data_IF_366528812556
#
_entry.id   IF_366528812556
#
_cell.length_a   1.000
_cell.length_b   1.000
_cell.length_c   1.000
_cell.angle_alpha   90.00
_cell.angle_beta   90.00
_cell.angle_gamma   90.00
#
_symmetry.space_group_name_H-M   'P 1'
#
loop_
_entity.id
_entity.type
_entity.pdbx_description
1 polymer ?
#
# COMPACT_ATOMS: atom_id res chain seq x y z
N UNK A 1 -39.54 16.48 12.50
CA UNK A 1 -38.45 15.40 12.61
C UNK A 1 -37.98 14.75 11.33
N UNK A 2 -36.84 15.25 10.83
CA UNK A 2 -36.62 14.35 9.40
C UNK A 2 -36.57 12.77 9.51
N UNK A 3 -36.57 11.96 8.46
CA UNK A 3 -36.11 10.14 9.16
C UNK A 3 -34.66 10.52 9.25
N UNK A 4 -34.41 10.07 9.80
CA UNK A 4 -32.74 9.74 9.85
C UNK A 4 -32.39 9.69 8.33
N UNK A 5 -31.69 10.39 7.25
CA UNK A 5 -31.11 9.51 6.13
C UNK A 5 -29.95 8.78 6.63
N UNK A 6 -29.57 7.74 5.67
CA UNK A 6 -28.65 6.96 5.55
C UNK A 6 -27.57 7.77 4.80
N UNK A 7 -26.74 8.66 5.20
CA UNK A 7 -26.55 9.39 4.00
C UNK A 7 -24.99 7.49 3.46
N UNK A 8 -25.82 6.99 2.29
CA UNK A 8 -24.94 6.13 1.59
C UNK A 8 -23.67 6.83 1.37
N UNK A 9 -22.47 5.95 1.15
CA UNK A 9 -21.16 7.12 1.18
C UNK A 9 -21.29 6.83 -0.36
N UNK A 10 -21.00 7.57 -1.02
CA UNK A 10 -20.82 8.14 -2.62
C UNK A 10 -20.42 6.54 -3.17
N UNK A 11 -20.57 5.67 -4.11
CA UNK A 11 -20.31 4.75 -4.56
C UNK A 11 -18.63 4.86 -5.27
N UNK A 12 -17.93 3.95 -5.47
CA UNK A 12 -16.65 3.96 -6.14
C UNK A 12 -17.18 4.32 -7.50
N UNK A 13 -16.48 5.38 -7.30
CA UNK A 13 -16.45 5.70 -9.23
C UNK A 13 -15.48 5.03 -10.46
N UNK A 14 -15.53 5.39 -11.04
CA UNK A 14 -14.68 4.73 -12.46
C UNK A 14 -13.30 4.59 -11.82
N UNK A 15 -12.53 3.80 -12.16
CA UNK A 15 -11.28 3.90 -11.93
C UNK A 15 -10.55 3.50 -13.09
N UNK A 16 -9.40 3.93 -13.66
CA UNK A 16 -8.66 4.01 -14.76
C UNK A 16 -7.91 2.22 -14.78
N UNK A 17 -7.39 1.94 -13.42
CA UNK A 17 -6.90 0.37 -12.69
C UNK A 17 -7.31 -0.14 -11.28
N UNK A 18 -7.57 -1.26 -11.27
CA UNK A 18 -7.38 -2.03 -10.10
C UNK A 18 -5.87 -1.80 -9.20
N UNK A 19 -5.69 -0.62 -8.02
CA UNK A 19 -4.58 -0.64 -7.45
C UNK A 19 -4.79 -2.39 -6.77
N UNK A 20 -3.64 -2.87 -6.58
CA UNK A 20 -3.71 -4.17 -5.97
C UNK A 20 -2.40 -4.22 -5.41
N UNK A 21 -1.72 -5.03 -4.24
CA UNK A 21 -0.99 -5.40 -3.55
C UNK A 21 -0.69 -6.81 -3.85
N UNK A 22 0.07 -7.46 -4.68
CA UNK A 22 0.37 -8.66 -5.25
C UNK A 22 1.23 -9.38 -3.86
N UNK A 23 1.05 -10.01 -3.30
CA UNK A 23 2.13 -11.25 -2.50
C UNK A 23 2.95 -11.71 -3.42
N UNK A 24 4.18 -11.66 -3.27
CA UNK A 24 5.20 -12.41 -3.79
C UNK A 24 5.91 -13.19 -3.15
N UNK A 25 5.87 -13.58 -1.45
CA UNK A 25 6.67 -13.97 -0.91
C UNK A 25 6.50 -15.51 -1.09
N UNK A 26 7.83 -16.00 -1.57
CA UNK A 26 8.39 -17.54 -1.82
C UNK A 26 7.85 -17.80 -2.91
N UNK A 27 7.35 -17.00 -3.86
CA UNK A 27 6.44 -17.13 -5.24
C UNK A 27 7.87 -16.89 -6.15
N UNK A 28 7.70 -17.98 -7.27
CA UNK A 28 8.25 -17.41 -8.65
C UNK A 28 8.52 -16.56 -9.00
N UNK A 29 9.09 -15.59 -9.97
CA UNK A 29 8.77 -14.42 -10.81
C UNK A 29 9.88 -14.63 -11.55
N UNK A 30 9.10 -14.92 -12.81
CA UNK A 30 9.94 -14.92 -14.15
C UNK A 30 10.54 -13.57 -14.71
N UNK A 31 12.04 -13.05 -14.96
CA UNK A 31 12.13 -12.30 -15.59
C UNK A 31 12.87 -12.72 -17.48
N UNK A 32 13.10 -12.01 -18.06
CA UNK A 32 13.76 -12.42 -19.35
C UNK A 32 14.01 -10.82 -19.82
N UNK A 33 15.36 -10.89 -20.32
CA UNK A 33 16.45 -9.68 -20.29
C UNK A 33 17.26 -9.75 -19.43
N UNK A 34 18.40 -9.54 -19.77
CA UNK A 34 19.80 -9.14 -18.58
C UNK A 34 20.31 -7.22 -18.45
N UNK A 35 19.06 -6.74 -18.99
CA UNK A 35 19.61 -4.85 -18.97
C UNK A 35 19.47 -4.39 -17.64
N UNK A 36 19.97 -3.24 -17.61
CA UNK A 36 20.27 -2.36 -16.27
C UNK A 36 18.50 -2.22 -15.90
N UNK A 37 17.77 -1.85 -17.08
CA UNK A 37 16.17 -1.30 -16.81
C UNK A 37 15.56 -2.53 -16.03
N UNK A 38 15.90 -4.11 -16.90
CA UNK A 38 15.44 -5.19 -15.91
C UNK A 38 15.83 -5.20 -14.17
N UNK A 39 17.14 -5.06 -14.08
CA UNK A 39 17.72 -4.80 -13.10
C UNK A 39 17.12 -4.53 -12.13
N UNK A 40 16.24 -3.11 -12.18
CA UNK A 40 15.16 -2.52 -11.43
C UNK A 40 14.38 -3.46 -10.91
N UNK A 41 13.46 -3.96 -12.31
CA UNK A 41 12.80 -4.64 -12.04
C UNK A 41 12.65 -6.04 -11.07
N UNK A 42 14.18 -6.97 -11.38
CA UNK A 42 14.60 -7.86 -10.78
C UNK A 42 14.68 -7.60 -9.23
N UNK A 43 15.20 -6.48 -8.76
CA UNK A 43 15.50 -6.10 -7.25
C UNK A 43 13.93 -5.58 -6.66
N UNK A 44 13.09 -5.06 -7.47
CA UNK A 44 11.67 -4.74 -6.93
C UNK A 44 10.73 -5.84 -6.88
N UNK A 45 11.32 -6.84 -7.70
CA UNK A 45 10.69 -8.71 -7.63
C UNK A 45 11.22 -9.21 -5.81
N UNK A 46 12.19 -9.05 -6.20
CA UNK A 46 12.91 -9.44 -4.84
C UNK A 46 12.68 -9.29 -3.09
N UNK A 47 12.72 -7.89 -3.49
CA UNK A 47 12.43 -7.31 -2.07
C UNK A 47 10.69 -7.32 -1.79
N UNK A 48 10.13 -7.71 -2.83
CA UNK A 48 8.72 -8.35 -2.40
C UNK A 48 8.68 -9.82 -2.33
N UNK A 49 9.81 -10.09 -1.68
CA UNK A 49 10.14 -11.84 -1.65
C UNK A 49 10.10 -12.65 -2.92
N UNK A 50 9.88 -12.22 -3.92
CA UNK A 50 9.90 -13.02 -5.00
C UNK A 50 11.39 -13.65 -5.09
N UNK A 51 11.18 -15.07 -5.85
CA UNK A 51 12.41 -15.85 -5.98
C UNK A 51 12.02 -15.69 -7.38
N UNK A 52 13.41 -14.74 -7.69
CA UNK A 52 13.58 -14.19 -9.27
C UNK A 52 14.60 -15.23 -10.06
N UNK A 53 13.89 -15.48 -11.15
CA UNK A 53 14.25 -16.21 -12.27
C UNK A 53 14.99 -15.24 -13.62
N UNK A 54 15.86 -14.76 -13.81
CA UNK A 54 16.39 -13.88 -14.84
C UNK A 54 17.22 -14.46 -16.01
N UNK A 55 16.25 -14.94 -17.22
CA UNK A 55 16.69 -15.68 -18.45
C UNK A 55 17.07 -14.44 -19.63
N UNK A 56 19.09 -14.43 -19.27
CA UNK A 56 19.50 -13.82 -20.56
C UNK A 56 20.83 -14.52 -20.52
N UNK A 57 21.00 -14.27 -21.80
CA UNK A 57 22.72 -14.72 -22.39
C UNK A 57 23.52 -13.83 -22.26
N UNK A 58 23.30 -12.43 -22.08
CA UNK A 58 24.03 -11.35 -21.59
C UNK A 58 23.40 -10.70 -20.46
N UNK A 59 24.18 -10.43 -19.61
CA UNK A 59 23.41 -9.75 -18.13
C UNK A 59 24.55 -8.86 -17.95
N UNK A 60 24.29 -7.55 -17.77
CA UNK A 60 24.81 -5.94 -17.23
C UNK A 60 25.22 -5.89 -16.46
N UNK A 61 26.44 -5.41 -15.79
CA UNK A 61 26.85 -5.74 -14.63
C UNK A 61 26.31 -5.18 -13.18
N UNK A 62 24.93 -3.88 -13.33
CA UNK A 62 24.19 -4.08 -12.61
C UNK A 62 23.28 -4.87 -12.41
N UNK A 63 22.48 -5.66 -13.44
CA UNK A 63 22.13 -7.27 -13.31
C UNK A 63 22.81 -8.15 -12.23
N UNK A 64 24.26 -8.15 -12.68
CA UNK A 64 24.81 -9.12 -11.76
C UNK A 64 24.88 -8.39 -9.92
N UNK A 65 25.05 -7.10 -10.26
CA UNK A 65 24.97 -6.53 -8.77
C UNK A 65 24.03 -6.39 -7.80
N UNK A 66 22.74 -6.67 -8.41
CA UNK A 66 21.63 -6.90 -8.10
C UNK A 66 21.36 -7.97 -7.69
N UNK A 67 21.94 -9.19 -8.46
CA UNK A 67 21.66 -10.60 -8.15
C UNK A 67 22.60 -10.82 -6.83
N UNK A 68 23.84 -10.26 -6.81
CA UNK A 68 24.89 -10.35 -6.04
C UNK A 68 24.27 -9.81 -4.58
N UNK A 69 23.36 -8.75 -4.44
CA UNK A 69 22.80 -7.91 -3.32
C UNK A 69 21.70 -8.06 -3.04
N UNK A 70 21.13 -9.04 -3.34
CA UNK A 70 19.38 -9.26 -3.27
C UNK A 70 18.64 -8.75 -2.12
N UNK A 71 18.24 -7.68 -1.84
CA UNK A 71 17.32 -7.10 -0.79
C UNK A 71 16.70 -7.96 0.18
N UNK A 72 16.17 -9.67 -0.04
CA UNK A 72 15.28 -10.17 0.34
C UNK A 72 15.28 -11.65 0.05
N UNK A 73 14.94 -11.91 -1.29
CA UNK A 73 15.31 -13.55 -1.71
C UNK A 73 15.64 -13.37 -3.00
N UNK A 74 16.62 -14.29 -3.32
CA UNK A 74 17.30 -14.56 -4.21
C UNK A 74 16.90 -14.24 -5.55
N UNK A 75 18.24 -14.15 -6.23
CA UNK A 75 17.77 -13.61 -7.60
C UNK A 75 19.05 -14.86 -8.36
N UNK A 76 18.64 -15.62 -9.37
CA UNK A 76 19.04 -16.47 -10.41
C UNK A 76 19.14 -16.08 -11.28
N UNK A 77 20.54 -16.23 -12.33
CA UNK A 77 20.90 -15.65 -13.35
C UNK A 77 20.85 -17.17 -14.01
N UNK A 78 19.98 -17.65 -15.50
CA UNK A 78 19.96 -18.35 -16.31
C UNK A 78 20.61 -18.37 -17.15
N UNK A 79 21.53 -18.63 -17.80
CA UNK A 79 22.24 -18.60 -18.96
C UNK A 79 21.77 -18.90 -20.15
N UNK A 80 20.32 -18.25 -20.78
CA UNK A 80 20.10 -18.87 -21.89
C UNK A 80 18.75 -17.85 -21.73
N UNK A 81 18.33 -18.04 -23.44
CA UNK A 81 16.60 -17.51 -23.50
C UNK A 81 15.67 -18.27 -22.62
N UNK A 82 14.35 -17.27 -22.21
CA UNK A 82 13.34 -18.08 -21.69
C UNK A 82 12.61 -18.68 -23.05
N UNK A 83 11.93 -19.68 -22.29
CA UNK A 83 10.68 -20.55 -23.38
C UNK A 83 9.55 -20.61 -22.89
N UNK A 84 8.69 -21.12 -23.46
CA UNK A 84 7.11 -21.56 -22.87
C UNK A 84 6.91 -22.35 -21.59
N UNK A 85 8.15 -22.86 -21.22
CA UNK A 85 7.98 -24.22 -20.41
C UNK A 85 8.07 -23.39 -19.28
N UNK A 86 8.98 -21.89 -19.11
CA UNK A 86 9.38 -21.86 -17.61
C UNK A 86 8.48 -20.58 -17.13
N UNK A 87 7.40 -20.33 -18.24
CA UNK A 87 6.17 -19.61 -17.14
C UNK A 87 5.28 -20.81 -16.34
N UNK A 88 5.46 -21.98 -16.02
CA UNK A 88 4.87 -22.94 -15.58
C UNK A 88 4.94 -22.57 -13.96
N UNK A 89 3.98 -22.08 -13.07
CA UNK A 89 3.89 -21.77 -11.64
C UNK A 89 4.45 -20.19 -11.72
N UNK A 90 4.86 -19.50 -12.30
CA UNK A 90 5.07 -18.42 -11.86
C UNK A 90 3.93 -17.13 -11.72
N UNK A 91 4.59 -16.55 -10.89
CA UNK A 91 3.01 -15.48 -10.21
C UNK A 91 2.97 -14.42 -10.75
N UNK A 92 4.28 -13.99 -11.74
CA UNK A 92 4.30 -12.96 -12.80
C UNK A 92 5.39 -13.24 -13.45
N UNK A 93 5.43 -12.32 -14.65
CA UNK A 93 6.71 -12.44 -15.54
C UNK A 93 6.63 -10.45 -16.15
N UNK A 94 8.37 -10.62 -16.34
CA UNK A 94 8.41 -9.18 -16.37
C UNK A 94 9.43 -9.65 -18.03
N UNK A 95 9.00 -8.90 -18.85
CA UNK A 95 10.09 -8.78 -20.58
C UNK A 95 10.66 -7.52 -20.00
N UNK A 96 12.23 -7.73 -20.73
CA UNK A 96 12.99 -6.53 -21.61
C UNK A 96 13.25 -6.76 -22.71
N UNK A 97 11.94 -6.24 -23.96
CA UNK A 97 12.95 -6.56 -25.24
C UNK A 97 13.20 -5.54 -26.12
N UNK A 98 13.46 -5.22 -27.22
CA UNK A 98 13.82 -4.01 -27.72
C UNK A 98 13.17 -4.09 -29.15
N UNK A 99 12.93 -5.17 -29.74
CA UNK A 99 11.86 -5.27 -31.16
C UNK A 99 10.33 -5.45 -30.33
N UNK A 100 9.58 -5.57 -31.12
CA UNK A 100 8.22 -5.66 -30.95
C UNK A 100 8.10 -7.26 -31.25
N UNK A 101 8.28 -7.74 -31.56
CA UNK A 101 8.10 -9.33 -31.74
C UNK A 101 8.37 -10.33 -30.88
N UNK A 102 9.56 -10.07 -30.62
CA UNK A 102 9.58 -10.58 -29.27
C UNK A 102 8.89 -10.36 -28.04
N UNK A 103 8.62 -9.05 -27.99
CA UNK A 103 7.75 -8.50 -26.89
C UNK A 103 6.32 -8.89 -26.75
N UNK A 104 5.51 -9.36 -28.36
CA UNK A 104 4.69 -9.57 -28.23
C UNK A 104 4.35 -11.32 -28.17
N UNK A 105 5.46 -12.02 -28.45
CA UNK A 105 6.12 -13.85 -27.89
C UNK A 105 6.19 -13.89 -26.76
N UNK A 106 7.09 -13.54 -26.05
CA UNK A 106 6.79 -13.34 -24.45
C UNK A 106 5.33 -12.98 -24.15
N UNK A 107 4.60 -11.87 -24.20
CA UNK A 107 3.44 -11.60 -23.38
C UNK A 107 2.42 -12.52 -24.05
N UNK A 108 2.38 -13.28 -25.01
CA UNK A 108 1.37 -13.92 -25.55
C UNK A 108 1.48 -15.22 -24.62
N UNK A 109 2.90 -15.91 -24.54
CA UNK A 109 3.16 -16.99 -23.71
C UNK A 109 2.93 -16.87 -22.61
N UNK A 110 3.11 -15.68 -21.50
CA UNK A 110 2.82 -15.53 -20.54
C UNK A 110 1.07 -15.81 -20.44
N UNK A 111 0.65 -14.92 -21.13
CA UNK A 111 -1.14 -14.96 -20.92
C UNK A 111 -1.69 -16.71 -21.07
N UNK A 112 -1.41 -17.10 -21.84
CA UNK A 112 -1.48 -18.55 -21.88
C UNK A 112 -1.47 -19.37 -21.28
N UNK A 113 -0.31 -19.13 -20.27
CA UNK A 113 0.43 -19.76 -18.91
C UNK A 113 -0.57 -19.01 -17.96
N UNK A 114 -1.42 -18.49 -17.99
CA UNK A 114 -2.30 -17.32 -17.18
C UNK A 114 -1.04 -16.49 -15.91
N UNK A 115 -0.64 -16.18 -16.52
CA UNK A 115 0.84 -15.43 -15.61
C UNK A 115 0.93 -13.83 -16.18
N UNK A 116 0.02 -13.22 -15.49
CA UNK A 116 0.23 -11.53 -15.24
C UNK A 116 1.56 -10.95 -15.76
N UNK A 117 1.68 -10.72 -17.00
CA UNK A 117 2.86 -10.06 -17.60
C UNK A 117 2.92 -8.05 -17.88
N UNK A 118 3.91 -8.12 -17.44
CA UNK A 118 4.78 -6.35 -18.00
C UNK A 118 5.64 -6.40 -18.48
N UNK A 119 5.68 -5.47 -20.04
CA UNK A 119 6.70 -5.72 -21.22
C UNK A 119 7.69 -4.33 -20.33
N UNK A 120 8.58 -4.11 -20.42
CA UNK A 120 9.41 -2.68 -19.97
C UNK A 120 9.12 -1.81 -21.21
N UNK A 121 8.60 -0.99 -20.89
CA UNK A 121 8.37 0.45 -22.12
C UNK A 121 7.63 0.49 -23.21
N UNK A 122 6.83 -1.10 -22.97
CA UNK A 122 5.86 -1.61 -24.11
C UNK A 122 4.33 -1.48 -23.20
N UNK A 123 3.32 -0.69 -23.04
CA UNK A 123 2.15 -0.82 -22.43
C UNK A 123 1.41 -1.68 -23.12
N UNK A 124 1.31 -1.53 -24.62
CA UNK A 124 0.39 -2.52 -25.55
C UNK A 124 0.54 -3.80 -25.04
N UNK A 125 1.69 -4.23 -23.94
CA UNK A 125 2.07 -5.95 -24.03
C UNK A 125 2.12 -5.95 -22.72
N UNK A 126 1.11 -5.24 -21.43
CA UNK A 126 1.27 -5.18 -20.60
C UNK A 126 -0.36 -5.61 -19.73
N UNK A 127 -0.35 -6.48 -19.18
CA UNK A 127 -1.29 -6.82 -17.95
C UNK A 127 -1.50 -5.31 -17.24
N UNK A 128 -0.35 -5.45 -16.44
CA UNK A 128 -0.28 -4.26 -15.27
C UNK A 128 0.68 -3.44 -15.31
N UNK A 129 0.95 -2.20 -14.63
CA UNK A 129 1.91 -1.42 -14.66
C UNK A 129 2.65 -1.33 -13.23
N UNK A 130 3.62 -1.23 -13.45
CA UNK A 130 4.64 -0.84 -11.93
C UNK A 130 4.06 1.03 -11.68
N UNK A 131 3.67 1.20 -10.52
CA UNK A 131 3.66 2.45 -10.28
C UNK A 131 4.84 3.14 -9.61
N UNK A 132 4.95 4.42 -9.10
CA UNK A 132 6.04 4.99 -8.38
C UNK A 132 5.19 4.42 -6.96
N UNK A 133 6.18 4.30 -6.00
CA UNK A 133 6.53 3.57 -4.88
C UNK A 133 7.48 4.08 -3.30
N UNK A 134 6.58 4.34 -2.72
CA UNK A 134 6.65 4.71 -1.47
C UNK A 134 7.06 3.94 -0.47
N UNK A 135 8.55 3.60 -0.25
CA UNK A 135 8.65 2.13 0.54
C UNK A 135 8.80 2.32 2.49
N UNK A 136 7.90 2.21 3.03
CA UNK A 136 8.32 2.46 4.36
C UNK A 136 7.92 1.18 5.43
N UNK A 137 8.17 -0.23 4.61
CA UNK A 137 7.50 -1.29 5.08
C UNK A 137 7.86 -2.06 6.43
N UNK A 138 6.58 -2.60 6.55
CA UNK A 138 5.43 -2.78 5.88
C UNK A 138 4.07 -1.98 5.60
N UNK A 139 4.04 -0.50 5.86
CA UNK A 139 3.53 0.41 5.06
C UNK A 139 4.32 0.88 3.72
N UNK A 140 3.66 0.65 2.51
CA UNK A 140 3.71 1.10 1.18
C UNK A 140 2.82 1.51 0.49
N UNK A 141 2.77 3.07 -0.01
CA UNK A 141 2.38 3.08 -1.15
C UNK A 141 2.44 3.25 -2.71
N UNK A 142 1.22 2.92 -3.27
CA UNK A 142 1.32 3.02 -4.58
C UNK A 142 0.87 4.04 -5.37
N UNK A 143 1.21 4.64 -6.19
CA UNK A 143 0.80 5.80 -7.04
C UNK A 143 0.81 5.57 -8.61
N UNK A 144 0.13 5.69 -9.25
CA UNK A 144 0.08 5.01 -10.52
C UNK A 144 -1.15 6.83 -11.06
N UNK A 145 -0.31 6.73 -12.31
CA UNK A 145 -0.82 8.51 -13.27
C UNK A 145 -1.51 7.32 -14.66
N UNK A 146 -2.01 6.26 -14.71
CA UNK A 146 -1.91 5.77 -15.48
C UNK A 146 -1.07 5.74 -17.35
N UNK A 147 0.34 6.10 -16.40
CA UNK A 147 1.26 6.16 -17.65
C UNK A 147 0.96 7.40 -18.42
N UNK A 148 0.01 8.64 -17.90
CA UNK A 148 -0.48 9.71 -18.46
C UNK A 148 1.02 10.80 -18.35
N UNK A 149 1.50 10.49 -16.31
CA UNK A 149 2.62 11.91 -16.20
C UNK A 149 3.37 10.95 -15.39
N UNK A 150 4.60 10.54 -15.72
CA UNK A 150 5.84 10.32 -14.74
C UNK A 150 6.08 11.08 -13.79
N UNK A 151 6.64 12.45 -14.32
CA UNK A 151 6.99 13.43 -13.50
C UNK A 151 6.35 13.59 -12.54
N UNK A 152 5.09 13.48 -12.81
CA UNK A 152 4.18 13.84 -11.65
C UNK A 152 3.79 12.62 -10.71
N UNK A 153 3.61 11.84 -10.97
CA UNK A 153 3.94 10.77 -10.12
C UNK A 153 5.35 10.98 -9.25
N UNK A 154 6.12 11.07 -9.98
CA UNK A 154 7.82 11.19 -8.82
C UNK A 154 7.41 12.67 -7.90
N UNK A 155 6.90 13.72 -8.48
CA UNK A 155 6.73 14.74 -7.58
C UNK A 155 5.60 14.15 -6.22
N UNK A 156 5.02 13.93 -6.62
CA UNK A 156 3.83 12.79 -5.50
C UNK A 156 4.64 12.38 -4.60
N UNK A 157 5.23 11.65 -4.98
CA UNK A 157 5.95 10.28 -4.16
C UNK A 157 7.28 11.28 -3.63
N UNK A 158 8.11 11.92 -4.09
CA UNK A 158 8.96 12.89 -3.28
C UNK A 158 8.51 13.42 -2.17
N UNK A 159 7.36 14.18 -2.37
CA UNK A 159 6.02 15.19 -1.52
C UNK A 159 5.86 13.91 -0.48
N UNK A 160 5.42 12.81 -0.61
CA UNK A 160 4.72 11.32 0.56
C UNK A 160 6.23 11.12 1.23
N UNK A 161 7.29 10.62 0.56
CA UNK A 161 8.25 10.53 1.18
C UNK A 161 8.95 11.27 1.99
N UNK A 162 8.77 12.55 1.98
CA UNK A 162 9.38 13.41 2.85
C UNK A 162 7.97 13.71 4.37
N UNK A 163 7.11 13.58 4.38
CA UNK A 163 5.53 13.21 4.74
C UNK A 163 5.81 12.19 5.61
N UNK A 164 6.73 11.29 5.27
CA UNK A 164 5.97 10.19 6.08
C UNK A 164 7.08 9.35 6.61
N UNK A 165 7.39 9.74 8.11
CA UNK A 165 8.82 9.43 8.75
C UNK A 165 9.00 8.01 8.54
N UNK A 166 10.49 7.93 8.91
CA UNK A 166 11.20 6.48 8.75
C UNK A 166 10.43 5.51 10.26
N UNK A 167 10.55 5.98 10.83
CA UNK A 167 10.03 5.10 12.14
C UNK A 167 8.81 4.71 11.92
N UNK A 168 7.26 5.12 11.12
CA UNK A 168 6.45 4.23 10.64
C UNK A 168 6.36 3.15 10.56
N UNK A 169 7.52 2.80 10.04
CA UNK A 169 8.17 1.28 9.34
C UNK A 169 7.35 0.34 10.99
N UNK A 170 8.30 0.80 11.91
CA UNK A 170 8.67 0.54 13.89
C UNK A 170 7.04 -0.07 13.84
N UNK A 171 6.23 1.44 14.01
CA UNK A 171 4.43 1.74 14.33
C UNK A 171 3.97 0.60 12.94
N UNK A 172 3.90 0.57 12.27
CA UNK A 172 2.97 -0.46 11.41
C UNK A 172 3.54 -2.27 11.66
N UNK A 173 4.80 -2.50 11.91
CA UNK A 173 5.48 -3.54 12.43
C UNK A 173 4.71 -4.26 13.79
N UNK A 174 4.66 -3.27 14.71
CA UNK A 174 4.11 -3.39 15.92
C UNK A 174 2.53 -3.75 15.79
N UNK A 175 1.96 -2.92 15.32
CA UNK A 175 0.46 -3.14 14.57
C UNK A 175 0.02 -4.38 14.40
N UNK A 176 1.03 -5.33 13.37
CA UNK A 176 0.74 -6.60 12.86
C UNK A 176 1.31 -7.34 14.55
N UNK A 177 2.30 -7.46 14.78
CA UNK A 177 2.34 -8.21 16.26
C UNK A 177 1.31 -8.08 17.21
N UNK A 178 0.73 -7.05 17.72
CA UNK A 178 -0.18 -6.47 18.44
C UNK A 178 -2.21 -7.29 18.30
N UNK A 179 -1.74 -7.09 16.88
CA UNK A 179 -3.05 -7.29 16.40
C UNK A 179 -3.29 -8.65 16.72
N UNK A 180 -2.24 -9.86 16.25
CA UNK A 180 -2.55 -11.13 17.23
C UNK A 180 -2.66 -10.93 18.64
N UNK A 181 -2.04 -10.60 19.73
CA UNK A 181 -1.74 -10.33 21.56
C UNK A 181 -3.10 -9.71 21.34
N UNK A 182 -4.08 -9.07 20.88
CA UNK A 182 -5.11 -8.28 20.78
C UNK A 182 -6.25 -9.07 20.95
N UNK A 183 -6.17 -10.86 20.66
CA UNK A 183 -7.49 -11.87 20.26
C UNK A 183 -7.27 -11.89 21.62
N UNK A 184 -6.47 -11.92 22.67
CA UNK A 184 -6.09 -12.57 23.98
C UNK A 184 -6.62 -11.67 24.72
N UNK A 185 -6.70 -10.78 24.79
CA UNK A 185 -6.73 -9.63 25.89
C UNK A 185 -8.30 -9.18 26.64
N UNK A 186 -9.31 -10.56 25.65
CA UNK A 186 -10.60 -10.32 26.06
C UNK A 186 -11.49 -8.89 25.52
N UNK A 187 -10.50 -8.28 24.51
CA UNK A 187 -11.56 -6.63 24.56
C UNK A 187 -12.50 -7.06 23.87
N UNK A 188 -13.71 -6.04 23.72
CA UNK A 188 -14.75 -6.28 22.91
C UNK A 188 -14.49 -5.70 21.46
N UNK A 189 -15.41 -5.60 20.39
CA UNK A 189 -14.69 -5.06 18.69
C UNK A 189 -14.90 -3.24 19.26
N UNK A 190 -15.53 -2.86 19.87
CA UNK A 190 -15.31 -1.43 20.16
C UNK A 190 -14.27 -1.32 21.40
N UNK A 191 -13.62 -1.95 21.96
CA UNK A 191 -12.45 -1.76 22.86
C UNK A 191 -11.49 -1.72 21.59
N UNK A 192 -11.27 -3.37 20.71
CA UNK A 192 -10.14 -2.96 19.73
C UNK A 192 -10.45 -1.76 19.28
N UNK A 193 -11.60 -1.33 18.85
CA UNK A 193 -11.54 -0.05 17.68
C UNK A 193 -10.81 0.88 18.80
N UNK A 194 -11.26 0.89 19.70
CA UNK A 194 -10.74 2.28 20.55
C UNK A 194 -8.97 2.23 21.01
N UNK A 195 -8.85 0.75 21.69
CA UNK A 195 -7.10 0.54 21.70
C UNK A 195 -6.23 1.32 19.98
N UNK A 196 -6.89 0.72 18.79
CA UNK A 196 -6.50 1.03 17.34
C UNK A 196 -6.39 2.39 16.96
N UNK A 197 -7.47 3.57 18.03
CA UNK A 197 -7.68 5.36 17.64
C UNK A 197 -6.39 5.34 18.51
N UNK A 198 -6.16 4.95 19.52
CA UNK A 198 -5.17 5.22 21.01
C UNK A 198 -3.69 5.10 19.91
N UNK A 199 -3.64 3.59 19.80
CA UNK A 199 -2.39 3.58 19.00
C UNK A 199 -1.92 4.70 17.90
N UNK A 200 -3.02 4.76 16.78
CA UNK A 200 -2.87 5.76 15.60
C UNK A 200 -2.47 7.33 16.26
N UNK A 201 -3.21 7.76 16.97
CA UNK A 201 -3.05 8.97 17.56
C UNK A 201 -1.60 9.08 18.21
N UNK A 202 -0.85 8.02 18.93
CA UNK A 202 -0.09 7.97 19.02
C UNK A 202 1.15 8.14 18.42
N UNK A 203 0.85 7.21 17.58
CA UNK A 203 2.25 6.88 16.62
C UNK A 203 2.32 7.84 15.48
N UNK A 204 1.45 8.93 15.00
CA UNK A 204 1.28 9.75 14.25
C UNK A 204 2.25 11.11 15.49
N UNK A 205 1.93 11.38 16.53
CA UNK A 205 2.48 12.28 17.58
C UNK A 205 4.16 11.94 17.48
N UNK A 206 4.31 10.46 17.83
CA UNK A 206 5.48 10.31 18.35
C UNK A 206 5.64 9.37 17.12
N UNK A 207 6.48 9.73 15.47
CA UNK A 207 6.54 8.73 14.71
C UNK A 207 8.20 8.13 14.81
N UNK A 208 8.94 8.91 15.43
CA UNK A 208 10.23 8.49 15.28
C UNK A 208 10.42 7.92 16.72
N UNK A 209 9.81 7.53 17.78
CA UNK A 209 9.97 7.32 18.98
C UNK A 209 9.21 5.34 18.54
N UNK A 210 10.22 4.44 18.43
CA UNK A 210 9.66 3.14 18.68
C UNK A 210 8.90 2.41 19.57
N UNK A 211 7.53 1.82 19.32
CA UNK A 211 7.04 1.28 20.34
C UNK A 211 7.27 0.61 20.92
N UNK A 212 7.10 0.17 22.38
CA UNK A 212 7.27 -0.70 23.18
C UNK A 212 5.95 -1.36 23.70
N UNK A 213 6.28 -2.51 24.23
CA UNK A 213 5.41 -3.37 25.05
C UNK A 213 4.78 -2.62 26.12
N UNK A 214 5.48 -1.84 27.18
CA UNK A 214 4.93 -0.64 27.76
C UNK A 214 3.68 0.33 27.13
N UNK A 215 3.87 0.80 25.81
CA UNK A 215 2.69 1.05 25.03
C UNK A 215 1.65 0.36 25.08
N UNK A 216 1.78 -0.83 24.73
CA UNK A 216 0.51 -1.86 24.15
C UNK A 216 -0.08 -2.07 25.47
N UNK A 217 0.50 -1.95 26.78
CA UNK A 217 -0.40 -2.54 28.34
C UNK A 217 -0.81 -1.53 28.88
N UNK A 218 -0.16 0.18 28.25
CA UNK A 218 -1.06 1.41 28.46
C UNK A 218 -2.02 1.32 27.99
N UNK A 219 -1.89 1.41 26.60
CA UNK A 219 -3.36 1.57 25.45
C UNK A 219 -4.48 0.59 26.17
N UNK A 220 -4.09 -1.09 26.43
CA UNK A 220 -5.20 -1.62 26.55
C UNK A 220 -5.84 -1.21 27.71
N UNK A 221 -5.01 -0.51 29.28
CA UNK A 221 -5.35 -0.59 30.26
C UNK A 221 -6.29 1.08 30.32
N UNK A 222 -5.95 1.67 29.41
CA UNK A 222 -6.81 2.51 28.36
C UNK A 222 -7.95 2.02 28.46
N UNK A 223 -8.13 1.49 27.94
CA UNK A 223 -9.74 0.70 27.47
C UNK A 223 -10.58 0.03 28.01
N UNK A 224 -9.46 -0.95 29.27
CA UNK A 224 -10.30 -1.72 30.03
C UNK A 224 -10.78 -1.10 31.20
N UNK A 225 -10.50 0.56 31.31
CA UNK A 225 -10.96 1.79 32.37
C UNK A 225 -9.90 1.25 33.37
N UNK A 226 -8.98 0.68 33.70
CA UNK A 226 -8.12 0.21 34.78
C UNK A 226 -7.83 1.83 35.29
N UNK A 227 -7.82 3.10 34.22
CA UNK A 227 -8.15 4.65 34.78
C UNK A 227 -9.34 4.64 34.90
N UNK A 228 -10.38 5.23 35.46
CA UNK A 228 -11.67 4.98 35.78
C UNK A 228 -12.05 6.42 34.97
N UNK A 229 -12.99 5.75 33.65
CA UNK A 229 -14.27 6.73 32.91
C UNK A 229 -15.14 5.63 32.70
N UNK A 230 -16.60 5.83 33.47
CA UNK A 230 -17.76 5.40 32.86
C UNK A 230 -17.73 5.85 31.59
N UNK A 231 -18.66 4.94 30.89
CA UNK A 231 -18.99 5.72 28.77
C UNK A 231 -20.01 6.37 28.70
N UNK A 232 -19.20 7.52 29.24
CA UNK A 232 -20.62 8.94 28.95
C UNK A 232 -20.17 9.24 27.36
N UNK A 233 -21.00 9.22 26.85
CA UNK A 233 -21.66 9.97 25.34
C UNK A 233 -20.77 11.34 25.71
N UNK A 234 -20.09 11.87 24.38
CA UNK A 234 -19.65 13.10 24.33
C UNK A 234 -20.10 13.86 23.01
N UNK A 235 -20.37 15.10 23.52
CA UNK A 235 -21.12 15.73 22.50
C UNK A 235 -19.52 16.40 21.91
N UNK A 236 -19.34 17.07 20.79
CA UNK A 236 -18.65 17.89 20.38
C UNK A 236 -19.54 18.72 19.42
N UNK A 237 -20.04 20.05 19.73
CA UNK A 237 -20.02 20.97 18.82
C UNK A 237 -19.17 21.12 17.83
N UNK A 238 -19.39 20.81 16.45
CA UNK A 238 -18.48 21.71 14.96
C UNK A 238 -19.18 22.90 14.57
N UNK A 239 -18.59 23.87 13.96
CA UNK A 239 -19.16 24.76 12.91
C UNK A 239 -18.42 24.46 11.89
N UNK A 240 -19.39 24.01 11.08
CA UNK A 240 -19.41 23.77 9.71
C UNK A 240 -19.12 24.99 8.40
N UNK A 241 -18.44 26.08 9.13
CA UNK A 241 -17.99 27.35 8.36
C UNK A 241 -19.68 27.55 7.13
N UNK A 242 -19.15 28.57 6.35
CA UNK A 242 -20.43 29.31 5.78
C UNK A 242 -20.63 28.22 4.67
N UNK A 243 -19.81 26.81 4.27
CA UNK A 243 -20.38 25.84 3.13
C UNK A 243 -19.50 25.48 2.42
N UNK A 244 -18.01 25.77 2.08
CA UNK A 244 -17.43 25.23 1.86
C UNK A 244 -16.24 24.67 2.43
N UNK A 245 -16.36 23.32 2.35
CA UNK A 245 -15.61 21.88 3.15
C UNK A 245 -14.06 22.52 3.36
N UNK A 246 -13.12 23.32 2.29
CA UNK A 246 -11.97 23.65 2.49
C UNK A 246 -11.56 24.54 3.90
N UNK A 247 -12.69 25.14 4.35
CA UNK A 247 -12.94 26.43 5.92
C UNK A 247 -13.34 25.37 6.83
N UNK A 248 -13.32 24.24 6.85
CA UNK A 248 -13.50 22.92 8.05
C UNK A 248 -11.96 22.72 9.09
N UNK A 249 -11.83 23.27 9.84
CA UNK A 249 -10.59 23.25 10.93
C UNK A 249 -10.35 22.09 10.45
N UNK A 250 -8.92 21.49 10.56
CA UNK A 250 -8.65 20.01 11.09
C UNK A 250 -9.48 19.20 12.11
N UNK A 251 -10.05 19.94 13.51
CA UNK A 251 -10.45 19.50 14.66
C UNK A 251 -11.73 19.32 14.53
N UNK A 252 -12.42 19.76 13.14
CA UNK A 252 -13.09 19.45 12.86
C UNK A 252 -13.84 18.69 11.88
N UNK A 253 -12.92 18.59 10.89
CA UNK A 253 -12.68 17.34 10.18
C UNK A 253 -12.74 16.09 11.05
N UNK A 254 -11.67 15.65 12.04
CA UNK A 254 -11.40 15.10 13.12
C UNK A 254 -12.47 14.61 14.40
N UNK A 255 -13.11 15.71 14.11
CA UNK A 255 -14.05 15.56 15.22
C UNK A 255 -15.29 14.45 14.32
N UNK A 256 -15.38 14.98 13.34
CA UNK A 256 -16.90 14.14 11.95
C UNK A 256 -16.20 13.13 12.24
N UNK A 257 -15.14 12.83 11.79
CA UNK A 257 -14.44 11.02 11.26
C UNK A 257 -14.34 10.09 12.41
N UNK A 258 -14.22 10.52 13.75
CA UNK A 258 -14.73 10.04 14.91
C UNK A 258 -15.99 9.65 15.23
N UNK A 259 -17.16 10.45 14.81
CA UNK A 259 -18.38 10.75 15.65
C UNK A 259 -19.09 9.43 15.34
N UNK A 260 -19.79 8.48 16.62
CA UNK A 260 -20.66 7.38 16.16
C UNK A 260 -22.03 7.73 15.06
N UNK A 261 -22.72 9.15 15.96
CA UNK A 261 -23.52 9.83 15.13
C UNK A 261 -23.15 11.42 14.89
N UNK A 262 -23.80 12.24 13.68
CA UNK A 262 -24.09 13.48 13.50
C UNK A 262 -24.86 13.91 13.03
N UNK A 263 -24.56 14.90 14.22
CA UNK A 263 -26.67 16.14 14.26
C UNK A 263 -26.21 17.20 13.05
N UNK A 264 -26.89 17.84 12.71
CA UNK A 264 -26.49 18.90 11.39
C UNK A 264 -28.04 19.42 11.10
N UNK A 265 -27.75 20.48 10.87
CA UNK A 265 -28.95 21.29 10.96
C UNK A 265 -28.85 22.03 9.00
N UNK A 266 -30.11 22.74 8.60
CA UNK A 266 -30.03 22.80 6.96
C UNK A 266 -29.12 24.06 6.55
N UNK A 267 -28.31 24.70 7.29
CA UNK A 267 -27.37 25.73 7.12
C UNK A 267 -25.90 24.82 6.54
N UNK A 268 -26.05 23.41 6.66
CA UNK A 268 -24.83 22.18 7.13
C UNK A 268 -24.90 22.20 5.52
N UNK A 269 -23.81 22.45 4.63
CA UNK A 269 -23.58 22.41 3.23
C UNK A 269 -23.34 20.46 2.71
N UNK A 270 -23.98 20.01 1.98
CA UNK A 270 -23.60 18.17 1.22
C UNK A 270 -22.53 18.17 1.33
N UNK A 271 -21.28 18.94 0.59
CA UNK A 271 -20.13 18.56 0.27
C UNK A 271 -19.44 18.77 1.67
N UNK A 272 -19.95 19.32 3.02
CA UNK A 272 -19.07 19.22 4.27
C UNK A 272 -19.56 17.70 4.76
N UNK A 273 -20.67 17.14 4.28
CA UNK A 273 -21.14 15.78 5.05
C UNK A 273 -20.40 14.76 4.36
N UNK A 274 -20.38 14.98 2.85
CA UNK A 274 -19.38 13.97 2.03
C UNK A 274 -18.17 13.48 1.99
#
# INVERSE_FOLDING_TARGET
>A
MRQPREARPERIGKLARLPVFLALEGRRALLAGGSPAAAWKAELLAAAGAHVEVYARDVSDEMRAVAHDAPDSAIALVDRDWMAADFCDAAIAVGAFDDVEAASAFAQAARRSGVPVNVIDKPAFCDFAFGAIVNRSPLVIGISTDGAAPVFAQAIRAKLEALLPTGFALWASAASRWRALLKDTGLSFAGRRKFWQAFTAHAVTHPQTAPTESDFTRFVAEVQGIGGAVESGSVTLVGAGPGDPELLTLRAVRALQSADVILFDDLVSREVLD
#
